data_IF_566310361541
#
_entry.id   IF_566310361541
#
_cell.length_a   1.000
_cell.length_b   1.000
_cell.length_c   1.000
_cell.angle_alpha   90.00
_cell.angle_beta   90.00
_cell.angle_gamma   90.00
#
_symmetry.space_group_name_H-M   'P 1'
#
loop_
_entity.id
_entity.type
_entity.pdbx_description
1 polymer ?
#
# COMPACT_ATOMS: atom_id res chain seq x y z
N UNK A 1 -29.20 25.03 11.27
CA UNK A 1 -30.01 23.70 11.07
C UNK A 1 -30.87 22.71 11.36
N UNK A 2 -31.61 22.01 10.65
CA UNK A 2 -32.61 21.52 11.22
C UNK A 2 -32.72 19.93 10.78
N UNK A 3 -32.67 18.98 11.01
CA UNK A 3 -32.58 17.48 11.00
C UNK A 3 -33.55 16.63 11.69
N UNK A 4 -34.46 15.86 11.10
CA UNK A 4 -35.37 14.69 11.91
C UNK A 4 -34.29 13.56 12.60
N UNK A 5 -34.84 13.14 13.73
CA UNK A 5 -34.85 11.78 13.97
C UNK A 5 -34.57 10.63 13.13
N UNK A 6 -32.91 10.02 13.06
CA UNK A 6 -32.86 9.09 11.95
C UNK A 6 -31.81 9.87 10.88
N UNK A 7 -31.89 10.94 10.78
CA UNK A 7 -31.26 11.41 9.80
C UNK A 7 -29.75 11.44 10.24
N UNK A 8 -28.81 10.97 8.95
CA UNK A 8 -27.30 11.24 9.01
C UNK A 8 -27.01 12.97 9.42
N UNK A 9 -25.80 13.00 9.99
CA UNK A 9 -25.20 14.38 10.25
C UNK A 9 -23.61 14.10 9.46
N UNK A 10 -23.42 14.77 8.45
CA UNK A 10 -22.67 14.89 7.43
C UNK A 10 -21.52 15.99 8.26
N UNK A 11 -19.99 15.95 8.49
CA UNK A 11 -19.34 17.35 8.65
C UNK A 11 -18.45 17.05 6.90
N UNK A 12 -18.67 18.42 6.97
CA UNK A 12 -18.02 18.86 5.84
C UNK A 12 -16.47 19.58 5.99
N UNK A 13 -15.31 19.75 5.22
CA UNK A 13 -14.13 19.65 5.69
C UNK A 13 -13.71 20.98 6.36
N UNK A 14 -14.69 22.03 6.54
CA UNK A 14 -14.05 23.05 7.51
C UNK A 14 -14.99 23.37 8.41
N UNK A 15 -15.64 21.23 8.92
CA UNK A 15 -16.04 21.41 10.18
C UNK A 15 -17.77 22.18 9.68
N UNK A 16 -18.24 22.39 8.75
CA UNK A 16 -19.45 22.34 8.61
C UNK A 16 -20.68 21.43 8.70
N UNK A 17 -21.64 21.47 9.13
CA UNK A 17 -22.15 20.39 9.36
C UNK A 17 -24.02 20.04 8.24
N UNK A 18 -24.26 18.75 7.98
CA UNK A 18 -25.26 18.65 7.35
C UNK A 18 -25.84 17.32 7.52
N UNK A 19 -27.05 17.66 7.66
CA UNK A 19 -28.25 16.48 7.97
C UNK A 19 -28.26 15.88 5.94
N UNK A 20 -28.62 14.99 6.69
CA UNK A 20 -28.45 13.59 5.15
C UNK A 20 -29.36 13.03 5.09
N UNK A 21 -30.66 12.42 4.51
CA UNK A 21 -31.89 11.53 4.80
C UNK A 21 -30.91 9.98 4.35
N UNK A 22 -31.19 9.04 4.91
CA UNK A 22 -30.46 7.83 4.94
C UNK A 22 -30.67 7.06 3.87
N UNK A 23 -31.31 7.30 2.68
CA UNK A 23 -31.66 6.42 1.80
C UNK A 23 -30.71 7.82 0.91
N UNK A 24 -30.53 8.56 0.59
CA UNK A 24 -29.57 9.32 0.00
C UNK A 24 -28.00 9.19 0.42
N UNK A 25 -27.62 9.34 1.70
CA UNK A 25 -27.02 8.93 1.75
C UNK A 25 -25.59 7.16 1.61
N UNK A 26 -26.88 6.44 1.28
CA UNK A 26 -25.99 5.45 0.83
C UNK A 26 -26.44 5.03 -0.57
N UNK A 27 -26.91 6.11 -1.06
CA UNK A 27 -27.05 6.20 -2.60
C UNK A 27 -25.58 6.98 -3.10
N UNK A 28 -25.17 8.05 -2.30
CA UNK A 28 -24.08 8.84 -3.00
C UNK A 28 -22.65 8.26 -1.77
N UNK A 29 -22.99 7.83 -0.96
CA UNK A 29 -21.49 7.41 -0.40
C UNK A 29 -21.24 5.87 -0.49
N UNK A 30 -20.23 5.39 -0.38
CA UNK A 30 -19.69 3.90 -0.31
C UNK A 30 -19.10 3.94 1.15
N UNK A 31 -19.68 3.00 1.85
CA UNK A 31 -18.53 2.73 3.14
C UNK A 31 -16.65 2.93 2.54
N UNK A 32 -15.66 3.33 3.14
CA UNK A 32 -14.34 3.21 3.04
C UNK A 32 -13.81 1.75 3.35
N UNK A 33 -13.34 0.43 2.58
CA UNK A 33 -13.33 -0.14 2.91
C UNK A 33 -11.76 0.11 3.92
N UNK A 34 -12.16 0.58 5.09
CA UNK A 34 -10.71 0.78 6.14
C UNK A 34 -10.20 -0.03 5.74
N UNK A 35 -8.51 0.23 4.79
CA UNK A 35 -6.91 -0.92 5.04
C UNK A 35 -6.31 -0.09 6.39
N UNK A 36 -7.30 -0.06 7.46
CA UNK A 36 -6.76 -0.75 8.39
C UNK A 36 -6.29 -2.22 8.76
N UNK A 37 -5.02 -2.46 8.85
CA UNK A 37 -4.92 -3.96 8.88
C UNK A 37 -4.97 -4.86 10.03
N UNK A 38 -6.50 -5.48 10.14
CA UNK A 38 -6.91 -5.80 11.19
C UNK A 38 -5.10 -7.39 11.41
N UNK A 39 -4.61 -6.78 12.07
CA UNK A 39 -3.46 -7.41 12.53
C UNK A 39 -3.72 -8.43 13.85
N UNK A 40 -5.05 -9.54 13.08
CA UNK A 40 -5.45 -10.40 13.61
C UNK A 40 -4.08 -11.58 13.05
N UNK A 41 -4.00 -12.61 14.28
CA UNK A 41 -2.86 -13.62 13.91
C UNK A 41 -3.07 -14.30 12.88
N UNK A 42 -3.94 -14.40 11.85
CA UNK A 42 -3.88 -14.83 10.79
C UNK A 42 -3.69 -14.02 9.87
N UNK A 43 -2.49 -13.11 9.73
CA UNK A 43 -2.48 -11.92 9.20
C UNK A 43 -2.18 -11.58 7.31
N UNK A 44 -2.98 -11.95 6.38
CA UNK A 44 -3.01 -12.10 5.28
C UNK A 44 -3.85 -10.61 4.70
N UNK A 45 -3.50 -10.21 3.70
CA UNK A 45 -4.06 -8.36 3.49
C UNK A 45 -3.74 -7.89 2.05
N UNK A 46 -4.57 -7.20 1.59
CA UNK A 46 -4.44 -6.90 0.41
C UNK A 46 -2.90 -5.85 -0.13
N UNK A 47 -2.42 -5.93 -1.59
CA UNK A 47 -1.48 -5.11 -1.94
C UNK A 47 -1.59 -3.77 -1.78
N UNK A 48 -3.11 -3.13 -1.26
CA UNK A 48 -2.70 -1.60 -0.97
C UNK A 48 -2.36 -1.45 0.61
N UNK A 49 -2.52 -2.11 1.12
CA UNK A 49 -2.38 -2.49 2.65
C UNK A 49 -0.80 -2.36 2.73
N UNK A 50 0.04 -3.50 1.80
CA UNK A 50 1.33 -3.96 2.15
C UNK A 50 2.19 -2.86 1.31
N UNK A 51 1.67 -2.19 0.20
CA UNK A 51 2.47 -1.02 -0.06
C UNK A 51 2.27 0.57 1.21
N UNK A 52 1.19 0.58 2.29
CA UNK A 52 1.01 1.29 3.35
C UNK A 52 2.77 0.35 4.12
N UNK A 53 2.44 -0.49 3.98
CA UNK A 53 3.45 -1.40 4.86
C UNK A 53 5.22 -0.89 4.93
N UNK A 54 5.10 -1.69 3.49
CA UNK A 54 6.20 -1.15 2.73
C UNK A 54 7.00 0.79 3.09
N UNK A 55 5.71 1.81 2.54
CA UNK A 55 5.81 2.97 2.95
C UNK A 55 6.46 3.71 4.40
N UNK A 56 6.17 2.89 4.92
CA UNK A 56 6.58 2.47 6.77
C UNK A 56 8.19 2.35 6.59
N UNK A 57 8.38 1.36 5.86
CA UNK A 57 9.77 0.36 5.91
C UNK A 57 9.57 -0.93 6.48
N UNK A 58 8.28 -1.67 6.27
CA UNK A 58 8.22 -3.16 6.17
C UNK A 58 8.61 -3.60 5.15
N UNK A 59 8.38 -4.97 5.21
CA UNK A 59 8.47 -6.23 4.49
C UNK A 59 7.67 -6.98 4.16
N UNK A 60 6.99 -7.03 3.18
CA UNK A 60 6.02 -8.02 2.39
C UNK A 60 6.26 -9.22 1.94
N UNK A 61 5.50 -9.86 1.60
CA UNK A 61 5.65 -11.23 1.12
C UNK A 61 4.74 -11.53 0.57
N UNK A 62 4.27 -12.90 -0.36
CA UNK A 62 3.26 -13.13 -0.75
C UNK A 62 3.36 -14.54 -0.54
N UNK A 63 1.79 -15.41 -0.07
CA UNK A 63 1.98 -17.21 0.00
C UNK A 63 1.90 -17.57 -0.79
N UNK A 64 1.13 -17.10 -2.22
CA UNK A 64 1.56 -17.50 -3.84
C UNK A 64 2.92 -17.43 -3.98
N UNK A 65 3.85 -16.89 -3.67
CA UNK A 65 4.88 -16.84 -4.77
C UNK A 65 6.02 -18.50 -4.51
N UNK A 66 6.97 -18.34 -5.39
CA UNK A 66 7.30 -19.43 -5.41
C UNK A 66 8.86 -19.41 -5.08
N UNK A 67 9.50 -19.51 -3.99
CA UNK A 67 10.47 -19.46 -3.67
C UNK A 67 10.50 -19.10 -1.85
N UNK A 68 11.54 -19.62 -1.06
CA UNK A 68 11.84 -19.87 0.38
C UNK A 68 12.15 -18.24 0.44
N UNK A 69 11.52 -17.47 1.79
CA UNK A 69 12.27 -16.23 2.09
C UNK A 69 11.81 -15.16 1.02
N UNK A 70 11.33 -14.93 -0.38
CA UNK A 70 11.37 -14.01 -0.99
C UNK A 70 10.14 -12.96 -0.03
N UNK A 71 10.54 -11.63 -0.32
CA UNK A 71 9.84 -10.36 -0.27
C UNK A 71 10.06 -9.61 -1.06
N UNK A 72 9.39 -8.31 -0.72
CA UNK A 72 9.91 -6.95 -0.90
C UNK A 72 9.77 -5.57 -0.30
N UNK A 73 10.55 -4.83 -0.60
CA UNK A 73 10.70 -3.50 0.13
C UNK A 73 10.64 -2.06 -0.81
N UNK A 74 10.52 -1.12 0.03
CA UNK A 74 11.02 -0.29 -0.19
C UNK A 74 12.60 0.21 0.25
N UNK A 75 13.10 0.35 -1.47
CA UNK A 75 14.65 1.05 -1.32
C UNK A 75 14.92 2.12 -1.72
N UNK A 76 15.43 2.68 -0.81
CA UNK A 76 15.47 4.47 -1.15
C UNK A 76 16.99 4.64 -1.11
N UNK A 77 17.90 5.94 -1.71
CA UNK A 77 19.09 5.72 -2.13
C UNK A 77 19.66 4.41 -3.05
N UNK A 78 18.75 4.77 -4.05
CA UNK A 78 19.60 3.47 -5.21
C UNK A 78 20.00 4.30 -5.88
N UNK A 79 21.63 3.81 -6.52
CA UNK A 79 22.14 3.96 -7.32
C UNK A 79 22.88 3.01 -7.93
N UNK A 80 23.33 3.64 -9.42
CA UNK A 80 23.84 2.33 -10.24
C UNK A 80 25.41 2.53 -10.86
N UNK A 81 26.42 1.99 -11.19
CA UNK A 81 27.42 2.38 -12.05
C UNK A 81 27.75 2.08 -13.69
N UNK A 82 27.58 3.17 -14.44
CA UNK A 82 27.40 3.33 -15.83
C UNK A 82 28.62 2.79 -16.65
N UNK A 83 28.50 2.53 -18.00
CA UNK A 83 29.78 2.28 -18.42
C UNK A 83 31.24 2.48 -18.59
N UNK A 84 31.31 3.82 -17.93
CA UNK A 84 32.12 4.93 -17.98
C UNK A 84 32.64 4.95 -16.25
N UNK A 85 32.08 4.12 -15.60
CA UNK A 85 32.31 3.73 -13.98
C UNK A 85 32.16 5.13 -13.14
N UNK A 86 30.86 5.34 -13.47
CA UNK A 86 30.36 6.71 -12.70
C UNK A 86 29.55 6.39 -12.23
N UNK A 87 28.95 6.67 -10.79
CA UNK A 87 27.80 6.64 -10.16
C UNK A 87 26.55 7.58 -10.45
N UNK A 88 25.58 6.71 -10.68
CA UNK A 88 24.69 7.21 -11.32
C UNK A 88 23.14 7.07 -10.38
N UNK A 89 22.68 8.51 -9.28
CA UNK A 89 21.65 8.24 -8.41
C UNK A 89 20.58 8.24 -9.31
N UNK A 90 19.91 7.12 -9.24
CA UNK A 90 18.16 6.99 -10.06
C UNK A 90 17.16 8.28 -9.11
N UNK A 91 17.55 9.28 -8.96
CA UNK A 91 16.12 10.14 -9.09
C UNK A 91 15.14 10.60 -9.93
N UNK A 92 14.52 10.81 -9.73
CA UNK A 92 13.02 10.75 -10.59
C UNK A 92 12.12 11.99 -9.46
N UNK A 93 11.73 12.40 -10.72
CA UNK A 93 10.63 13.79 -10.29
C UNK A 93 9.39 13.33 -9.65
N UNK A 94 8.83 12.16 -9.72
CA UNK A 94 7.61 12.17 -9.21
C UNK A 94 7.79 11.19 -8.15
N UNK A 95 8.74 10.37 -7.67
CA UNK A 95 9.02 9.32 -6.56
C UNK A 95 10.35 9.97 -5.72
N UNK A 96 11.09 10.92 -6.28
CA UNK A 96 12.72 10.72 -5.76
C UNK A 96 13.47 9.62 -6.00
N UNK A 97 13.93 9.42 -4.93
CA UNK A 97 15.16 8.18 -5.37
C UNK A 97 14.25 7.07 -4.67
N UNK A 98 13.46 6.47 -5.02
CA UNK A 98 12.95 5.32 -4.68
C UNK A 98 12.43 4.15 -5.79
N UNK A 99 12.59 3.10 -5.54
CA UNK A 99 12.00 2.19 -5.68
C UNK A 99 11.17 1.01 -4.93
N UNK A 100 10.56 -0.14 -5.44
CA UNK A 100 10.05 -1.24 -4.71
C UNK A 100 11.34 -2.52 -5.51
N UNK A 101 11.95 -2.81 -4.08
CA UNK A 101 12.96 -3.74 -4.58
C UNK A 101 12.10 -5.28 -4.26
N UNK A 102 12.39 -6.16 -4.95
CA UNK A 102 12.33 -7.89 -5.12
C UNK A 102 13.28 -8.34 -4.76
N UNK A 103 13.10 -8.74 -3.41
CA UNK A 103 14.34 -9.39 -2.41
C UNK A 103 14.42 -11.26 -2.80
N UNK A 104 14.45 -11.72 -4.11
CA UNK A 104 14.52 -13.22 -4.74
C UNK A 104 14.99 -14.03 -3.86
N UNK A 105 15.54 -15.26 -4.37
CA UNK A 105 16.32 -16.30 -4.06
C UNK A 105 17.39 -16.42 -4.89
N UNK A 106 17.73 -15.32 -5.83
CA UNK A 106 19.00 -15.53 -6.27
C UNK A 106 19.44 -13.91 -6.72
N UNK A 107 18.77 -13.13 -6.07
CA UNK A 107 19.29 -11.62 -5.62
C UNK A 107 18.10 -10.42 -5.73
N UNK A 108 18.49 -9.32 -5.54
CA UNK A 108 17.71 -8.02 -5.88
C UNK A 108 17.09 -7.64 -7.05
N UNK A 109 15.56 -7.21 -7.29
CA UNK A 109 15.49 -6.75 -8.41
C UNK A 109 15.27 -5.31 -7.90
N UNK A 110 15.73 -4.56 -8.16
CA UNK A 110 15.36 -3.18 -8.49
C UNK A 110 14.54 -2.25 -9.49
N UNK A 111 13.36 -1.93 -9.01
CA UNK A 111 12.27 -1.28 -9.90
C UNK A 111 11.53 -2.67 -9.81
N UNK A 112 11.05 -3.48 -9.55
CA UNK A 112 10.01 -4.81 -9.40
C UNK A 112 8.75 -3.76 -9.96
N UNK A 113 8.01 -4.58 -10.80
CA UNK A 113 6.87 -4.53 -10.96
C UNK A 113 5.65 -5.48 -11.00
N UNK A 114 5.17 -4.97 -9.98
CA UNK A 114 3.98 -5.92 -9.22
C UNK A 114 3.10 -6.16 -11.13
N UNK A 115 2.74 -7.30 -10.95
CA UNK A 115 2.17 -8.12 -12.08
C UNK A 115 0.40 -7.83 -11.70
N UNK A 116 -0.86 -8.53 -12.50
CA UNK A 116 -1.94 -7.95 -12.11
C UNK A 116 -2.22 -9.16 -11.03
N UNK A 117 -1.69 -10.56 -11.11
CA UNK A 117 -1.75 -11.56 -10.14
C UNK A 117 -1.22 -10.93 -8.16
N UNK A 118 -0.66 -9.89 -8.62
CA UNK A 118 0.16 -9.41 -7.34
C UNK A 118 -0.56 -8.26 -6.86
N UNK A 119 -1.15 -7.58 -7.90
CA UNK A 119 -2.19 -6.10 -7.52
C UNK A 119 -3.59 -6.90 -7.19
N UNK A 120 -3.89 -7.78 -7.52
CA UNK A 120 -5.05 -8.21 -7.03
C UNK A 120 -5.38 -9.82 -5.94
N UNK A 121 -4.33 -9.87 -5.53
CA UNK A 121 -3.88 -10.71 -4.28
C UNK A 121 -4.00 -10.00 -3.00
N UNK A 122 -4.89 -10.68 -2.44
CA UNK A 122 -5.10 -10.71 -0.65
C UNK A 122 -4.20 -11.56 0.29
N UNK A 123 -3.02 -12.23 0.03
CA UNK A 123 -2.81 -13.25 0.07
C UNK A 123 -1.10 -12.45 0.91
N UNK A 124 -0.65 -11.16 0.59
CA UNK A 124 -0.01 -10.82 0.79
C UNK A 124 0.32 -10.56 2.73
N UNK A 125 1.66 -11.13 3.37
CA UNK A 125 1.63 -10.97 4.78
C UNK A 125 3.27 -10.10 4.98
N UNK A 126 2.85 -9.61 6.42
CA UNK A 126 4.48 -9.01 6.39
C UNK A 126 5.54 -9.88 6.90
N UNK A 127 6.56 -9.43 6.47
CA UNK A 127 8.12 -11.04 7.05
C UNK A 127 8.36 -10.11 7.81
N UNK A 128 8.68 -11.12 9.15
CA UNK A 128 9.31 -10.92 10.27
C UNK A 128 10.88 -10.60 10.22
N UNK A 129 11.15 -9.51 10.53
CA UNK A 129 12.49 -9.05 10.80
C UNK A 129 13.35 -10.27 11.67
N UNK A 130 14.39 -10.82 11.41
CA UNK A 130 15.09 -11.71 12.03
C UNK A 130 16.24 -10.59 12.19
#
# INVERSE_FOLDING_TARGET
>A
MKASIGDYIITGVNGEQYPCKPDIFRKTYEPVETDEPELTSNTHFSFGVALQVLKKGGQCAREGWNGKGQYIELATNISYVNAENKTINADHDCIGNMAIAFVGTSGVQLGWLASQSDMLANDWYMKENK
#
